data_IF_342547399128
#
_entry.id   IF_342547399128
#
_cell.length_a   1.000
_cell.length_b   1.000
_cell.length_c   1.000
_cell.angle_alpha   90.00
_cell.angle_beta   90.00
_cell.angle_gamma   90.00
#
_symmetry.space_group_name_H-M   'P 1'
#
loop_
_entity.id
_entity.type
_entity.pdbx_description
1 polymer ?
#
# COMPACT_ATOMS: atom_id res chain seq x y z
N UNK A 1 -28.56 22.49 17.89
CA UNK A 1 -28.72 22.02 16.12
C UNK A 1 -28.33 20.98 15.74
N UNK A 2 -29.28 19.69 15.62
CA UNK A 2 -28.99 18.49 14.75
C UNK A 2 -28.82 18.63 13.12
N UNK A 3 -27.50 18.37 12.81
CA UNK A 3 -27.18 18.85 11.87
C UNK A 3 -27.22 17.79 10.48
N UNK A 4 -27.70 18.29 9.75
CA UNK A 4 -28.87 17.34 9.09
C UNK A 4 -27.25 16.18 7.98
N UNK A 5 -27.79 14.94 7.85
CA UNK A 5 -26.66 14.11 7.63
C UNK A 5 -26.35 14.00 6.28
N UNK A 6 -24.89 14.33 5.80
CA UNK A 6 -24.41 14.51 4.45
C UNK A 6 -24.89 13.39 3.28
N UNK A 7 -24.64 13.76 1.91
CA UNK A 7 -25.13 13.33 1.44
C UNK A 7 -24.42 11.59 1.20
N UNK A 8 -23.04 11.73 1.72
CA UNK A 8 -22.23 10.53 2.19
C UNK A 8 -22.73 9.64 3.15
N UNK A 9 -23.21 10.05 4.05
CA UNK A 9 -23.93 9.40 5.42
C UNK A 9 -25.38 8.96 4.66
N UNK A 10 -25.86 9.72 4.53
CA UNK A 10 -27.51 9.19 3.63
C UNK A 10 -27.07 8.25 3.27
N UNK A 11 -26.74 8.18 2.04
CA UNK A 11 -25.57 6.99 1.10
C UNK A 11 -25.68 5.56 2.03
N UNK A 12 -24.59 5.93 2.73
CA UNK A 12 -23.99 4.95 3.53
C UNK A 12 -25.13 4.00 4.32
N UNK A 13 -26.24 4.46 4.80
CA UNK A 13 -26.99 3.44 5.44
C UNK A 13 -28.10 2.76 4.42
N UNK A 14 -27.86 2.84 3.19
CA UNK A 14 -28.30 2.09 2.50
C UNK A 14 -27.38 0.28 2.49
N UNK A 15 -27.74 -0.78 2.35
CA UNK A 15 -26.64 -1.88 2.35
C UNK A 15 -26.33 -2.35 1.09
N UNK A 16 -26.97 -2.05 0.07
CA UNK A 16 -25.96 -1.96 -0.87
C UNK A 16 -25.20 -1.11 -1.93
N UNK A 17 -25.95 0.09 -1.30
CA UNK A 17 -24.93 1.33 -1.75
C UNK A 17 -23.09 1.19 -1.09
N UNK A 18 -23.70 0.70 0.30
CA UNK A 18 -22.15 0.61 0.90
C UNK A 18 -21.63 -0.72 0.82
N UNK A 19 -22.10 -1.60 0.84
CA UNK A 19 -21.23 -2.77 0.21
C UNK A 19 -20.81 -2.72 -1.48
N UNK A 20 -21.29 -2.08 -2.70
CA UNK A 20 -20.54 -1.39 -3.42
C UNK A 20 -19.66 -0.20 -3.37
N UNK A 21 -19.77 0.69 -2.17
CA UNK A 21 -18.62 1.70 -1.83
C UNK A 21 -17.32 1.06 -1.33
N UNK A 22 -17.69 0.13 -0.71
CA UNK A 22 -16.29 -0.54 0.64
C UNK A 22 -15.97 -1.22 -0.40
N UNK A 23 -16.48 -2.07 -1.84
CA UNK A 23 -15.30 -2.88 -2.83
C UNK A 23 -14.50 -2.30 -3.67
N UNK A 24 -15.47 -0.98 -3.82
CA UNK A 24 -14.96 0.19 -4.90
C UNK A 24 -13.80 0.81 -4.59
N UNK A 25 -13.98 1.15 -2.99
CA UNK A 25 -12.65 1.79 -2.15
C UNK A 25 -11.89 0.88 -1.80
N UNK A 26 -11.89 -0.22 -1.77
CA UNK A 26 -11.06 -1.72 -1.40
C UNK A 26 -9.77 -1.32 -2.76
N UNK A 27 -10.57 -1.68 -3.82
CA UNK A 27 -9.81 -1.14 -5.67
C UNK A 27 -9.00 -0.44 -5.27
N UNK A 28 -9.32 0.57 -5.02
CA UNK A 28 -8.95 2.21 -4.71
C UNK A 28 -7.41 2.43 -3.95
N UNK A 29 -7.89 2.16 -2.89
CA UNK A 29 -6.90 2.14 -1.49
C UNK A 29 -5.41 2.22 -2.12
N UNK A 30 -4.86 1.34 -2.72
CA UNK A 30 -3.47 1.22 -2.77
C UNK A 30 -2.73 2.00 -3.91
N UNK A 31 -3.63 2.51 -5.09
CA UNK A 31 -3.66 3.22 -6.30
C UNK A 31 -3.36 4.21 -5.44
N UNK A 32 -4.28 4.81 -4.86
CA UNK A 32 -4.05 6.16 -3.98
C UNK A 32 -3.24 6.06 -3.05
N UNK A 33 -2.34 5.26 -2.29
CA UNK A 33 -1.47 4.99 -1.32
C UNK A 33 -0.15 5.38 -2.03
N UNK A 34 -0.13 4.84 -3.95
CA UNK A 34 0.77 4.92 -4.68
C UNK A 34 0.92 6.14 -5.28
N UNK A 35 0.24 6.96 -5.84
CA UNK A 35 0.32 7.98 -6.02
C UNK A 35 0.72 8.81 -4.94
N UNK A 36 0.36 8.85 -3.93
CA UNK A 36 0.50 9.70 -2.26
C UNK A 36 2.02 9.69 -1.99
N UNK A 37 2.44 8.73 -2.02
CA UNK A 37 4.07 8.01 -2.04
C UNK A 37 4.68 9.25 -2.78
N UNK A 38 4.07 8.35 -4.23
CA UNK A 38 5.13 8.99 -5.37
C UNK A 38 4.90 10.53 -5.42
N UNK A 39 3.99 11.01 -5.16
CA UNK A 39 4.00 12.69 -5.04
C UNK A 39 4.91 13.25 -4.02
N UNK A 40 5.03 12.44 -3.27
CA UNK A 40 5.45 13.22 -1.93
C UNK A 40 7.16 13.15 -1.69
N UNK A 41 7.70 11.69 -2.47
CA UNK A 41 8.57 11.86 -2.72
C UNK A 41 9.23 11.73 -4.38
N UNK A 42 8.73 12.71 -5.00
CA UNK A 42 8.49 12.65 -6.51
C UNK A 42 9.55 11.56 -7.51
N UNK A 43 9.41 10.67 -7.05
CA UNK A 43 9.50 9.15 -7.85
C UNK A 43 8.85 9.28 -9.11
N UNK A 44 9.49 9.11 -10.31
CA UNK A 44 8.70 8.30 -11.57
C UNK A 44 8.69 6.90 -11.07
N UNK A 45 7.52 6.10 -11.77
CA UNK A 45 7.28 4.94 -12.63
C UNK A 45 8.44 3.84 -12.74
N UNK A 46 9.21 4.63 -13.35
CA UNK A 46 10.40 4.14 -13.89
C UNK A 46 11.68 3.92 -12.77
N UNK A 47 11.81 5.02 -11.78
CA UNK A 47 13.04 4.99 -10.73
C UNK A 47 12.51 4.18 -9.64
N UNK A 48 10.57 3.76 -9.43
CA UNK A 48 10.20 3.03 -8.31
C UNK A 48 10.60 1.53 -9.09
N UNK A 49 10.06 0.94 -10.14
CA UNK A 49 10.43 0.35 -10.66
C UNK A 49 12.27 -0.52 -10.86
N UNK A 50 12.96 0.62 -11.08
CA UNK A 50 14.08 0.00 -10.77
C UNK A 50 14.68 -0.08 -9.65
N UNK A 51 14.78 0.89 -8.20
CA UNK A 51 14.95 1.02 -7.12
C UNK A 51 14.16 -0.48 -6.44
N UNK A 52 12.53 -0.54 -6.53
CA UNK A 52 12.24 -1.97 -6.27
C UNK A 52 12.50 -2.91 -7.32
N UNK A 53 13.37 -2.85 -8.15
CA UNK A 53 13.34 -4.35 -8.78
C UNK A 53 12.49 -5.25 -9.49
N UNK A 54 11.31 -4.43 -9.41
CA UNK A 54 10.03 -4.73 -10.39
C UNK A 54 9.68 -4.29 -11.70
N UNK A 55 8.69 -4.61 -12.37
CA UNK A 55 8.49 -4.36 -13.77
C UNK A 55 7.81 -2.92 -14.08
N UNK A 56 8.01 -1.97 -14.67
CA UNK A 56 7.65 -0.28 -15.14
C UNK A 56 6.19 -0.99 -15.01
N UNK A 57 5.44 -2.09 -15.76
CA UNK A 57 4.35 -2.51 -16.00
C UNK A 57 3.39 -2.60 -15.00
N UNK A 58 3.87 -3.77 -14.10
CA UNK A 58 3.70 -4.00 -12.58
C UNK A 58 3.27 -2.70 -12.01
N UNK A 59 4.22 -1.88 -11.46
CA UNK A 59 4.20 -0.53 -10.94
C UNK A 59 3.47 0.34 -11.31
N UNK A 60 2.94 0.93 -12.73
CA UNK A 60 1.99 1.46 -13.83
C UNK A 60 0.73 1.31 -13.16
N UNK A 61 0.30 -0.39 -13.51
CA UNK A 61 -0.83 -1.00 -13.55
C UNK A 61 -1.08 -1.01 -12.02
N UNK A 62 -0.74 -1.08 -10.68
CA UNK A 62 -0.88 -0.59 -9.60
C UNK A 62 -1.05 0.54 -9.02
N UNK A 63 -0.35 1.54 -9.42
CA UNK A 63 -0.54 3.04 -9.72
C UNK A 63 -1.92 3.60 -10.42
N UNK A 64 -1.72 2.58 -11.97
CA UNK A 64 -3.14 3.21 -12.40
C UNK A 64 -5.02 2.71 -11.54
N UNK A 65 -4.70 1.81 -10.87
CA UNK A 65 -5.82 0.35 -10.04
C UNK A 65 -5.80 0.12 -11.18
N UNK A 66 -5.33 -0.62 -12.29
CA UNK A 66 -5.87 -1.76 -13.08
C UNK A 66 -5.73 -3.01 -12.57
N UNK A 67 -4.40 -3.48 -11.60
CA UNK A 67 -4.05 -4.43 -10.93
C UNK A 67 -4.53 -4.17 -9.60
N UNK A 68 -4.94 -4.69 -8.75
CA UNK A 68 -5.72 -4.63 -7.62
C UNK A 68 -4.95 -5.28 -6.23
N UNK A 69 -4.69 -6.12 -6.74
CA UNK A 69 -3.73 -7.33 -5.91
C UNK A 69 -2.09 -7.58 -6.26
N UNK A 70 -1.68 -7.04 -5.38
CA UNK A 70 -0.03 -7.43 -5.12
C UNK A 70 0.66 -8.52 -4.38
N UNK A 71 1.76 -9.03 -4.97
CA UNK A 71 2.45 -9.93 -4.47
C UNK A 71 3.04 -9.61 -3.06
N UNK A 72 2.79 -10.21 -1.75
CA UNK A 72 3.68 -9.43 -0.69
C UNK A 72 4.70 -8.76 -0.64
N UNK A 73 5.82 -9.74 -1.76
CA UNK A 73 7.08 -9.66 -1.88
C UNK A 73 7.16 -8.52 -2.47
N UNK A 74 6.86 -7.97 -3.26
CA UNK A 74 6.65 -6.65 -4.14
C UNK A 74 5.99 -5.37 -3.19
N UNK A 75 4.96 -5.87 -2.07
CA UNK A 75 4.76 -4.50 -1.22
C UNK A 75 6.09 -4.29 -0.27
N UNK A 76 6.55 -5.13 -0.01
CA UNK A 76 7.35 -4.73 1.15
C UNK A 76 8.92 -4.07 0.28
N UNK A 77 9.02 -5.14 -0.75
CA UNK A 77 10.23 -3.86 -2.00
C UNK A 77 9.64 -2.44 -2.00
N UNK A 78 8.76 -2.15 -2.79
CA UNK A 78 7.50 -0.50 -2.54
C UNK A 78 7.81 0.31 -1.36
N UNK A 79 7.44 -0.55 -0.14
CA UNK A 79 7.80 -0.06 1.29
C UNK A 79 8.97 0.49 1.46
N UNK A 80 9.84 -0.23 1.10
CA UNK A 80 11.37 -0.19 2.00
C UNK A 80 11.94 0.88 1.09
N UNK A 81 11.78 1.29 -0.67
CA UNK A 81 11.81 2.15 -1.62
C UNK A 81 11.72 3.53 -1.14
N UNK A 82 10.35 3.70 -0.30
CA UNK A 82 9.77 4.50 0.47
C UNK A 82 10.25 4.67 1.88
N UNK A 83 11.01 3.73 2.46
CA UNK A 83 11.47 4.06 3.72
C UNK A 83 10.81 3.70 4.73
N UNK A 84 9.74 3.16 4.42
CA UNK A 84 8.43 2.30 5.22
C UNK A 84 9.35 0.84 5.56
N UNK A 85 8.87 0.12 6.82
CA UNK A 85 9.13 -1.33 7.17
C UNK A 85 7.53 -1.55 7.68
N UNK A 86 7.44 -2.93 6.86
CA UNK A 86 6.06 -4.09 6.86
C UNK A 86 6.27 -4.71 7.89
N UNK A 87 5.40 -4.39 9.50
CA UNK A 87 5.16 -5.10 10.56
C UNK A 87 3.79 -5.08 10.60
N UNK A 88 4.08 -6.73 11.21
CA UNK A 88 3.15 -7.49 11.51
C UNK A 88 2.84 -7.84 13.03
N UNK A 89 1.73 -6.49 13.54
CA UNK A 89 1.53 -6.45 15.48
C UNK A 89 0.49 -7.49 15.55
N UNK A 90 0.75 -7.74 16.80
CA UNK A 90 -0.15 -8.64 17.69
C UNK A 90 -0.17 -8.47 18.93
N UNK A 91 -1.10 -7.65 19.42
CA UNK A 91 -0.91 -6.89 20.45
C UNK A 91 0.46 -6.27 20.64
N UNK A 92 1.55 -6.57 21.61
CA UNK A 92 3.06 -5.88 22.31
C UNK A 92 3.90 -6.37 21.11
N UNK A 93 3.44 -7.65 20.69
CA UNK A 93 4.03 -8.34 19.95
C UNK A 93 4.55 -8.20 18.29
N UNK A 94 5.62 -7.52 17.60
CA UNK A 94 5.65 -6.78 16.48
C UNK A 94 7.10 -7.74 15.68
N UNK A 95 6.64 -8.46 14.14
CA UNK A 95 7.44 -9.26 13.46
C UNK A 95 7.61 -8.15 12.18
N UNK A 96 8.76 -7.86 12.05
CA UNK A 96 9.04 -7.04 10.83
C UNK A 96 9.32 -8.27 9.51
N UNK A 97 8.48 -7.69 8.66
CA UNK A 97 8.72 -8.36 7.50
C UNK A 97 9.68 -7.52 6.42
N UNK A 98 10.63 -8.86 6.31
CA UNK A 98 12.12 -8.56 5.30
C UNK A 98 11.93 -9.11 4.25
N UNK A 99 12.16 -8.64 3.25
CA UNK A 99 12.77 -9.72 2.20
C UNK A 99 14.08 -10.57 2.34
N UNK A 100 14.52 -11.42 2.27
CA UNK A 100 16.24 -11.72 1.42
C UNK A 100 16.58 -11.40 0.58
N UNK A 101 17.06 -9.85 0.35
CA UNK A 101 17.53 -9.48 -0.85
C UNK A 101 18.63 -10.73 -1.04
N UNK A 102 18.96 -10.89 -2.47
CA UNK A 102 19.69 -12.36 -2.62
C UNK A 102 20.46 -10.97 -3.35
N UNK A 103 21.39 -11.33 -2.51
CA UNK A 103 23.35 -10.46 -2.62
C UNK A 103 23.90 -9.55 -1.02
N UNK A 104 23.13 -9.49 0.06
CA UNK A 104 23.58 -9.02 1.22
C UNK A 104 23.71 -10.48 1.99
N UNK A 105 24.74 -10.38 2.60
CA UNK A 105 24.88 -11.46 4.20
C UNK A 105 24.38 -10.73 4.78
N UNK A 106 23.06 -10.92 5.38
CA UNK A 106 22.86 -10.40 6.58
C UNK A 106 23.29 -10.82 8.05
N UNK A 107 24.26 -9.93 8.98
CA UNK A 107 24.32 -9.76 10.33
C UNK A 107 23.40 -9.86 10.96
N UNK A 108 22.67 -10.85 12.03
CA UNK A 108 21.37 -10.48 12.27
C UNK A 108 21.98 -9.34 13.83
N UNK A 109 21.06 -8.29 13.60
CA UNK A 109 21.43 -7.58 15.22
C UNK A 109 19.95 -7.77 15.94
N UNK A 110 19.95 -8.43 16.95
CA UNK A 110 19.08 -8.44 17.85
C UNK A 110 19.14 -6.91 18.19
N UNK A 111 17.81 -6.17 17.94
CA UNK A 111 17.77 -5.01 18.94
C UNK A 111 17.32 -4.90 20.48
N UNK A 112 18.52 -4.84 21.34
CA UNK A 112 17.94 -4.48 22.98
C UNK A 112 16.95 -3.47 23.44
#
# INVERSE_FOLDING_TARGET
MNKPLSTFERKMKNTKFKKAFEEGYKKLLFSELMISIMENDDISVRNLAKEAGISASIIQNLRSGKQHDIKLSNLIKIAHVFGYAVILEKGDDRLMLEETIKGSKKRLVAAC
#
